data_IF_245379353688
#
_entry.id   IF_245379353688
#
_cell.length_a   1.000
_cell.length_b   1.000
_cell.length_c   1.000
_cell.angle_alpha   90.00
_cell.angle_beta   90.00
_cell.angle_gamma   90.00
#
_symmetry.space_group_name_H-M   'P 1'
#
loop_
_entity.id
_entity.type
_entity.pdbx_description
1 polymer ?
#
# COMPACT_ATOMS: atom_id res chain seq x y z
N UNK A 1 -8.76 -7.36 17.06
CA UNK A 1 -10.49 -6.63 17.66
C UNK A 1 -10.73 -7.38 15.92
N UNK A 2 -11.34 -9.14 16.06
CA UNK A 2 -12.38 -9.79 14.52
C UNK A 2 -13.49 -8.88 14.36
N UNK A 3 -13.88 -8.02 15.00
CA UNK A 3 -15.57 -7.43 14.66
C UNK A 3 -15.68 -7.06 13.20
N UNK A 4 -14.64 -6.08 12.53
CA UNK A 4 -14.80 -5.58 11.26
C UNK A 4 -15.00 -6.81 10.11
N UNK A 5 -14.22 -8.05 10.20
CA UNK A 5 -14.23 -9.56 9.66
C UNK A 5 -15.46 -10.13 9.63
N UNK A 6 -16.02 -9.64 11.04
CA UNK A 6 -17.79 -10.26 10.93
C UNK A 6 -19.02 -9.23 10.22
N UNK A 7 -18.83 -8.02 10.16
CA UNK A 7 -19.47 -7.06 9.73
C UNK A 7 -18.79 -6.82 8.07
N UNK A 8 -18.37 -7.56 7.61
CA UNK A 8 -17.65 -6.91 5.75
C UNK A 8 -18.69 -8.16 5.27
N UNK A 9 -19.54 -7.86 3.88
CA UNK A 9 -20.34 -8.26 2.90
C UNK A 9 -19.21 -9.86 2.28
N UNK A 10 -18.37 -9.50 2.27
CA UNK A 10 -16.52 -10.31 1.78
C UNK A 10 -17.13 -11.92 2.62
N UNK A 11 -17.09 -13.34 1.81
CA UNK A 11 -16.74 -14.21 2.29
C UNK A 11 -16.00 -15.12 2.96
N UNK A 12 -15.95 -15.60 4.20
CA UNK A 12 -14.73 -15.79 4.75
C UNK A 12 -13.85 -16.63 3.71
N UNK A 13 -14.43 -17.36 2.90
CA UNK A 13 -13.70 -18.21 1.83
C UNK A 13 -13.12 -17.23 0.84
N UNK A 14 -13.48 -16.08 -0.06
CA UNK A 14 -12.95 -15.09 -0.21
C UNK A 14 -11.69 -14.78 0.48
N UNK A 15 -11.74 -14.30 1.42
CA UNK A 15 -10.34 -13.52 2.24
C UNK A 15 -9.57 -14.47 2.57
N UNK A 16 -9.98 -15.62 2.92
CA UNK A 16 -8.63 -17.08 2.85
C UNK A 16 -8.27 -16.78 1.27
N UNK A 17 -8.69 -16.72 0.45
CA UNK A 17 -8.55 -17.37 -0.90
C UNK A 17 -7.39 -16.19 -1.17
N UNK A 18 -7.72 -14.99 -0.91
CA UNK A 18 -7.08 -13.76 -1.04
C UNK A 18 -5.37 -13.74 -0.09
N UNK A 19 -5.61 -14.08 0.78
CA UNK A 19 -4.96 -14.39 1.43
C UNK A 19 -3.42 -15.19 1.26
N UNK A 20 -4.04 -16.50 0.52
CA UNK A 20 -2.92 -17.94 0.13
C UNK A 20 -2.44 -17.28 -0.98
N UNK A 21 -3.27 -16.19 -2.58
CA UNK A 21 -2.36 -16.26 -3.50
C UNK A 21 -1.14 -14.99 -2.90
N UNK A 22 -1.39 -14.02 -2.68
CA UNK A 22 -0.74 -12.83 -1.52
C UNK A 22 0.28 -14.19 -1.15
N UNK A 23 0.64 -14.77 -0.10
CA UNK A 23 1.50 -15.14 0.22
C UNK A 23 2.43 -16.23 -0.70
N UNK A 24 1.28 -17.24 -1.87
CA UNK A 24 2.76 -17.80 -2.82
C UNK A 24 3.27 -17.14 -3.76
N UNK A 25 2.80 -15.82 -3.98
CA UNK A 25 3.34 -14.97 -5.26
C UNK A 25 4.54 -14.28 -4.29
N UNK A 26 4.23 -13.81 -3.10
CA UNK A 26 5.65 -13.29 -2.05
C UNK A 26 6.58 -14.14 -2.40
N UNK A 27 6.58 -15.91 -2.04
CA UNK A 27 6.89 -16.87 -1.98
C UNK A 27 7.60 -16.73 -3.29
N UNK A 28 7.61 -17.17 -4.77
CA UNK A 28 7.87 -17.42 -5.50
C UNK A 28 8.78 -16.35 -6.16
N UNK A 29 8.56 -14.77 -5.65
CA UNK A 29 9.41 -13.61 -6.17
C UNK A 29 10.46 -14.01 -5.19
N UNK A 30 10.35 -14.09 -3.91
CA UNK A 30 11.44 -14.43 -2.72
C UNK A 30 12.57 -15.20 -3.05
N UNK A 31 12.02 -16.17 -3.81
CA UNK A 31 12.63 -18.28 -4.71
C UNK A 31 13.65 -17.41 -5.26
N UNK A 32 13.90 -16.65 -6.03
CA UNK A 32 14.34 -15.44 -7.30
C UNK A 32 15.31 -14.71 -6.98
N UNK A 33 15.28 -14.27 -5.58
CA UNK A 33 16.24 -13.14 -5.08
C UNK A 33 17.34 -13.61 -4.57
N UNK A 34 18.87 -12.85 -5.44
CA UNK A 34 20.00 -13.31 -4.85
C UNK A 34 20.80 -12.34 -3.57
N UNK A 35 19.83 -11.56 -3.35
CA UNK A 35 20.42 -10.35 -2.33
C UNK A 35 19.32 -9.52 -1.97
N UNK A 36 18.88 -9.81 -0.67
CA UNK A 36 17.49 -9.07 0.21
C UNK A 36 18.84 -8.42 0.89
N UNK A 37 19.08 -8.81 2.12
CA UNK A 37 19.61 -8.49 2.77
C UNK A 37 19.58 -7.07 3.66
N UNK A 38 19.79 -6.35 2.72
CA UNK A 38 20.78 -4.93 3.15
C UNK A 38 19.04 -3.56 2.82
N UNK A 39 18.38 -4.38 1.61
CA UNK A 39 17.20 -3.70 1.30
C UNK A 39 15.86 -3.75 2.45
N UNK A 40 16.11 -4.69 3.08
CA UNK A 40 15.41 -5.49 4.05
C UNK A 40 15.46 -4.98 5.43
N UNK A 41 16.64 -4.40 5.75
CA UNK A 41 17.27 -3.84 7.00
C UNK A 41 16.83 -2.12 6.75
N UNK A 42 16.58 -1.27 5.08
CA UNK A 42 16.40 -0.44 5.39
C UNK A 42 14.77 0.02 5.40
N UNK A 43 13.81 -1.24 5.14
CA UNK A 43 12.64 -1.15 4.96
C UNK A 43 12.01 -1.49 6.76
N UNK A 44 12.83 -2.14 7.24
CA UNK A 44 12.24 -2.11 8.67
C UNK A 44 11.97 -1.01 9.36
N UNK A 45 12.61 0.26 9.19
CA UNK A 45 12.30 1.65 10.02
C UNK A 45 11.36 2.09 9.29
N UNK A 46 10.72 1.97 8.15
CA UNK A 46 10.19 2.59 7.10
C UNK A 46 8.58 1.99 7.31
N UNK A 47 8.80 0.78 7.49
CA UNK A 47 7.44 -0.12 8.25
C UNK A 47 7.23 0.63 9.27
N UNK A 48 7.69 0.79 10.40
CA UNK A 48 6.99 1.63 11.55
C UNK A 48 6.21 3.21 11.16
N UNK A 49 6.60 3.88 10.42
CA UNK A 49 6.67 4.89 9.46
C UNK A 49 4.97 4.78 8.86
N UNK A 50 4.95 3.69 7.51
CA UNK A 50 3.91 3.10 7.21
C UNK A 50 2.61 2.78 8.20
N UNK A 51 3.04 2.04 9.40
CA UNK A 51 2.15 1.85 10.23
C UNK A 51 1.04 3.65 10.83
N UNK A 52 1.91 4.70 10.85
CA UNK A 52 1.23 5.97 11.31
C UNK A 52 -0.47 6.37 10.75
N UNK A 53 -0.09 6.47 9.21
CA UNK A 53 -1.28 6.75 8.83
C UNK A 53 -2.42 5.50 8.97
N UNK A 54 -2.53 4.03 9.22
CA UNK A 54 -3.40 3.09 9.60
C UNK A 54 -4.02 3.69 10.45
N UNK A 55 -3.25 4.14 11.72
CA UNK A 55 -3.61 4.73 12.87
C UNK A 55 -4.77 5.89 12.70
N UNK A 56 -3.99 6.82 11.72
CA UNK A 56 -4.92 7.72 11.57
C UNK A 56 -5.97 7.60 11.03
N UNK A 57 -6.19 6.59 10.24
CA UNK A 57 -7.42 6.27 9.48
C UNK A 57 -8.48 5.27 10.31
N UNK A 58 -7.73 4.78 11.42
CA UNK A 58 -8.61 3.89 12.55
C UNK A 58 -9.65 4.52 12.72
N UNK A 59 -9.71 5.69 13.35
CA UNK A 59 -10.89 6.67 14.49
C UNK A 59 -11.71 6.92 13.53
N UNK A 60 -12.09 6.99 11.98
CA UNK A 60 -12.88 8.08 11.23
C UNK A 60 -13.76 6.68 10.78
N UNK A 61 -14.97 7.37 10.83
CA UNK A 61 -15.77 6.50 9.86
C UNK A 61 -15.71 6.62 8.70
N UNK A 62 -16.01 5.95 7.71
CA UNK A 62 -16.12 5.94 6.42
C UNK A 62 -16.64 7.26 5.58
N UNK A 63 -17.19 7.50 5.59
CA UNK A 63 -18.29 9.43 5.52
C UNK A 63 -17.59 10.35 5.70
N UNK A 64 -16.65 10.33 7.04
CA UNK A 64 -16.19 11.11 7.17
C UNK A 64 -14.55 11.39 6.72
N UNK A 65 -14.11 10.42 6.32
CA UNK A 65 -12.63 10.69 5.73
C UNK A 65 -12.41 11.82 4.74
N UNK A 66 -11.12 12.63 4.79
CA UNK A 66 -11.41 14.04 4.51
C UNK A 66 -10.82 13.86 2.71
N UNK A 67 -11.44 14.36 2.08
CA UNK A 67 -10.88 13.77 0.57
C UNK A 67 -9.20 14.32 0.41
N UNK A 68 -8.47 14.92 0.98
CA UNK A 68 -7.27 14.96 1.12
C UNK A 68 -6.33 13.90 1.18
N UNK A 69 -7.08 12.34 2.38
CA UNK A 69 -6.29 11.69 2.41
C UNK A 69 -6.31 10.50 0.88
N UNK A 70 -7.31 10.21 0.37
CA UNK A 70 -7.54 9.55 -0.85
C UNK A 70 -6.04 10.19 -1.80
N UNK A 71 -5.54 11.58 -1.36
CA UNK A 71 -4.86 11.74 -2.73
C UNK A 71 -3.16 10.98 -2.11
N UNK A 72 -3.41 11.00 -0.88
CA UNK A 72 -1.57 10.13 -0.38
C UNK A 72 -1.53 8.44 -0.53
N UNK A 73 -1.28 8.04 -1.54
CA UNK A 73 -0.59 6.39 -1.72
C UNK A 73 -1.37 6.10 -0.27
N UNK A 74 -0.59 5.68 0.65
CA UNK A 74 -0.45 4.88 1.71
C UNK A 74 -2.13 5.36 2.27
N UNK A 75 -2.61 6.58 2.73
CA UNK A 75 -3.96 6.84 3.17
C UNK A 75 -4.93 6.47 2.03
N UNK A 76 -4.93 6.62 0.93
CA UNK A 76 -5.59 6.53 0.14
C UNK A 76 -6.01 4.98 -0.07
N UNK A 77 -4.73 3.86 -0.15
CA UNK A 77 -5.64 2.71 0.08
C UNK A 77 -5.76 1.90 1.08
N UNK A 78 -5.78 2.25 2.19
CA UNK A 78 -6.50 2.28 3.64
C UNK A 78 -7.77 2.75 3.77
N UNK A 79 -7.85 3.95 3.19
CA UNK A 79 -9.51 4.62 3.30
C UNK A 79 -10.20 3.82 1.90
N UNK A 80 -9.81 4.16 0.74
CA UNK A 80 -10.51 3.26 -0.24
C UNK A 80 -10.77 1.94 -0.08
N UNK A 81 -9.70 0.96 0.88
CA UNK A 81 -10.20 -0.10 0.88
C UNK A 81 -11.10 -0.27 2.12
N UNK A 82 -11.32 0.79 3.38
CA UNK A 82 -12.12 0.53 4.11
C UNK A 82 -13.32 1.12 3.56
N UNK A 83 -13.68 2.00 2.98
CA UNK A 83 -15.29 2.43 2.34
C UNK A 83 -15.79 0.97 1.73
N UNK A 84 -14.64 0.30 1.21
CA UNK A 84 -15.27 -1.03 0.26
C UNK A 84 -15.61 -2.10 1.31
N UNK A 85 -14.76 -2.05 2.01
CA UNK A 85 -15.34 -2.80 3.23
C UNK A 85 -16.75 -2.53 4.35
N UNK A 86 -17.06 -1.45 4.17
CA UNK A 86 -17.97 -1.02 4.62
C UNK A 86 -19.60 -1.36 3.36
N UNK A 87 -19.27 -1.43 1.92
CA UNK A 87 -19.88 -1.82 0.92
C UNK A 87 -20.50 0.06 0.47
N UNK A 88 -19.53 0.88 0.85
CA UNK A 88 -19.31 2.10 -0.08
C UNK A 88 -18.62 1.92 -1.16
N UNK A 89 -19.04 2.42 -2.27
CA UNK A 89 -18.27 2.70 -3.47
C UNK A 89 -18.23 4.33 -3.82
N UNK A 90 -17.53 5.34 -3.03
CA UNK A 90 -17.24 6.40 -3.88
C UNK A 90 -16.84 6.42 -4.90
N UNK A 91 -17.05 6.89 -6.52
CA UNK A 91 -16.01 6.78 -8.25
C UNK A 91 -15.41 8.17 -7.74
N UNK A 92 -15.73 9.49 -6.90
CA UNK A 92 -14.66 10.18 -6.94
C UNK A 92 -13.33 9.99 -6.01
N UNK A 93 -13.52 9.29 -4.96
CA UNK A 93 -12.41 9.50 -3.84
C UNK A 93 -12.16 8.10 -4.94
N UNK A 94 -12.48 6.95 -5.42
CA UNK A 94 -11.35 5.90 -6.51
C UNK A 94 -10.51 6.87 -7.32
N UNK A 95 -11.35 7.51 -8.21
CA UNK A 95 -10.40 8.37 -8.86
C UNK A 95 -9.39 9.53 -8.39
N UNK A 96 -9.27 10.19 -7.60
CA UNK A 96 -8.68 10.63 -6.83
C UNK A 96 -7.67 9.73 -6.40
N UNK A 97 -8.12 8.55 -5.38
CA UNK A 97 -6.77 7.94 -5.50
C UNK A 97 -5.80 7.16 -6.45
N UNK A 98 -6.52 6.97 -7.35
CA UNK A 98 -5.88 6.19 -9.09
C UNK A 98 -5.14 7.22 -9.60
N UNK A 99 -5.21 8.50 -9.51
CA UNK A 99 -4.62 9.88 -10.26
C UNK A 99 -3.69 10.47 -9.26
N UNK A 100 -3.81 10.24 -8.20
CA UNK A 100 -2.63 10.42 -7.54
C UNK A 100 -1.50 9.50 -7.55
N UNK A 101 -2.19 7.99 -6.91
CA UNK A 101 -0.96 6.79 -6.96
C UNK A 101 0.06 7.41 -8.68
N UNK A 102 -0.69 7.66 -9.74
CA UNK A 102 -0.20 7.37 -10.79
C UNK A 102 0.99 8.61 -10.59
N UNK A 103 0.77 9.47 -10.10
CA UNK A 103 1.46 10.72 -10.55
C UNK A 103 2.33 10.31 -9.10
N UNK A 104 2.37 9.69 -8.02
CA UNK A 104 3.64 9.23 -6.90
C UNK A 104 4.34 8.32 -7.88
N UNK A 105 3.63 7.41 -8.35
CA UNK A 105 4.72 6.29 -9.32
C UNK A 105 5.46 7.21 -10.41
N UNK A 106 5.12 7.99 -11.15
CA UNK A 106 5.63 8.94 -12.24
C UNK A 106 6.93 9.91 -11.30
N UNK A 107 6.50 10.05 -10.34
CA UNK A 107 7.63 11.19 -9.26
C UNK A 107 8.44 9.71 -8.99
N UNK A 108 8.06 8.74 -8.25
CA UNK A 108 9.72 8.06 -7.79
C UNK A 108 10.29 6.71 -8.57
N UNK A 109 10.07 6.86 -10.09
CA UNK A 109 10.45 6.06 -11.33
C UNK A 109 11.57 7.26 -11.73
N UNK A 110 10.75 8.86 -11.97
CA UNK A 110 12.07 9.89 -12.16
C UNK A 110 12.71 9.90 -11.04
N UNK A 111 12.63 9.74 -9.46
CA UNK A 111 13.93 10.14 -8.73
C UNK A 111 14.61 8.74 -8.94
N UNK A 112 14.22 7.57 -8.89
CA UNK A 112 15.08 6.65 -9.38
C UNK A 112 15.99 6.94 -10.61
N UNK A 113 15.56 7.60 -11.60
CA UNK A 113 16.16 7.46 -12.89
C UNK A 113 17.49 8.28 -12.29
N UNK A 114 16.97 9.47 -11.44
CA UNK A 114 18.05 10.63 -10.92
C UNK A 114 19.13 10.18 -10.75
N UNK A 115 18.92 8.93 -9.49
CA UNK A 115 20.20 8.09 -8.61
C UNK A 115 20.99 7.39 -9.19
N UNK A 116 20.46 6.79 -10.59
CA UNK A 116 20.73 6.01 -10.93
C UNK A 116 22.24 6.91 -12.46
N UNK A 117 21.42 8.35 -12.13
CA UNK A 117 22.63 8.99 -13.35
C UNK A 117 23.65 9.28 -12.73
N UNK A 118 23.74 8.89 -11.22
CA UNK A 118 25.40 10.02 -10.61
C UNK A 118 25.78 8.59 -10.62
N UNK A 119 26.81 9.06 -10.58
CA UNK A 119 28.38 8.12 -11.37
C UNK A 119 28.90 7.42 -9.54
N UNK A 120 28.40 7.74 -8.65
CA UNK A 120 28.85 7.23 -7.45
C UNK A 120 28.00 5.73 -7.27
N UNK A 121 26.64 5.30 -7.91
CA UNK A 121 25.89 4.05 -8.19
C UNK A 121 26.86 3.05 -9.42
N UNK A 122 27.64 3.76 -9.93
CA UNK A 122 28.15 3.04 -11.03
C UNK A 122 30.01 1.93 -10.70
N UNK A 123 30.23 2.59 -9.39
CA UNK A 123 31.15 2.25 -8.94
C UNK A 123 30.97 1.38 -7.46
N UNK A 124 30.29 0.04 -7.89
CA UNK A 124 30.63 -0.80 -7.01
C UNK A 124 31.35 -2.12 -7.70
N UNK A 125 32.81 -2.11 -6.97
CA UNK A 125 33.50 -3.39 -7.55
C UNK A 125 34.03 -3.21 -6.24
#
# INVERSE_FOLDING_TARGET
TLEPLLTTSASRLSIMAGKYLAVTTMALISAYAKSFKEGQTYISPLMFIAIIPAYLVMYKMPNEIPISYFAIPVFGTISVFKELLYGIVNMTHIGIFVFSSIIYVGISVYLAALMFKQEWALFRV
#
